data_IF_600072286863
#
_entry.id   IF_600072286863
#
_cell.length_a   1.000
_cell.length_b   1.000
_cell.length_c   1.000
_cell.angle_alpha   90.00
_cell.angle_beta   90.00
_cell.angle_gamma   90.00
#
_symmetry.space_group_name_H-M   'P 1'
#
loop_
_entity.id
_entity.type
_entity.pdbx_description
1 polymer ?
#
# COMPACT_ATOMS: atom_id res chain seq x y z
N UNK A 1 -28.43 15.88 -34.34
CA UNK A 1 -26.92 16.24 -34.90
C UNK A 1 -26.50 15.41 -36.16
N UNK A 2 -26.46 16.32 -37.15
CA UNK A 2 -25.11 15.68 -38.22
C UNK A 2 -23.72 15.22 -37.92
N UNK A 3 -23.34 14.52 -38.24
CA UNK A 3 -21.48 14.20 -37.68
C UNK A 3 -20.48 15.59 -38.01
N UNK A 4 -20.93 16.07 -38.52
CA UNK A 4 -19.72 17.30 -38.30
C UNK A 4 -20.33 17.76 -37.11
N UNK A 5 -21.02 18.50 -36.80
CA UNK A 5 -21.81 19.14 -35.26
C UNK A 5 -21.37 18.42 -34.29
N UNK A 6 -20.98 16.99 -34.52
CA UNK A 6 -20.12 16.48 -33.33
C UNK A 6 -19.06 16.75 -33.01
N UNK A 7 -18.32 16.60 -33.79
CA UNK A 7 -16.84 16.83 -33.53
C UNK A 7 -16.91 18.42 -33.54
N UNK A 8 -17.49 19.31 -34.32
CA UNK A 8 -17.72 20.86 -33.50
C UNK A 8 -17.63 20.87 -31.96
N UNK A 9 -18.79 19.89 -31.21
CA UNK A 9 -19.34 20.08 -30.19
C UNK A 9 -18.35 19.80 -28.96
N UNK A 10 -17.82 18.65 -29.60
CA UNK A 10 -16.15 18.04 -28.95
C UNK A 10 -15.09 18.96 -28.61
N UNK A 11 -14.82 19.83 -30.01
CA UNK A 11 -13.88 20.66 -29.87
C UNK A 11 -13.68 22.04 -29.09
N UNK A 12 -14.93 21.92 -29.17
CA UNK A 12 -15.41 23.42 -28.36
C UNK A 12 -15.73 22.97 -26.47
N UNK A 13 -15.54 21.81 -26.03
CA UNK A 13 -15.53 21.69 -25.18
C UNK A 13 -14.27 21.01 -24.75
N UNK A 14 -13.68 20.40 -25.77
CA UNK A 14 -12.00 20.31 -25.09
C UNK A 14 -11.18 21.39 -25.26
N UNK A 15 -11.29 22.44 -25.85
CA UNK A 15 -11.00 24.06 -25.89
C UNK A 15 -11.41 24.84 -24.53
N UNK A 16 -12.55 24.77 -24.47
CA UNK A 16 -12.82 25.31 -22.55
C UNK A 16 -12.15 24.93 -21.81
N UNK A 17 -11.97 23.27 -21.85
CA UNK A 17 -11.33 22.74 -20.70
C UNK A 17 -9.79 23.07 -20.33
N UNK A 18 -9.30 22.75 -21.43
CA UNK A 18 -7.56 23.48 -21.89
C UNK A 18 -7.13 24.90 -21.43
N UNK A 19 -8.08 25.70 -21.77
CA UNK A 19 -8.13 27.34 -21.47
C UNK A 19 -8.36 27.56 -19.79
N UNK A 20 -9.38 26.62 -19.32
CA UNK A 20 -9.86 26.39 -17.65
C UNK A 20 -8.33 26.15 -17.25
N UNK A 21 -8.02 24.97 -17.33
CA UNK A 21 -6.52 24.18 -17.04
C UNK A 21 -5.21 25.30 -16.98
N UNK A 22 -5.42 26.34 -18.41
CA UNK A 22 -4.00 26.83 -18.42
C UNK A 22 -3.88 28.24 -17.51
N UNK A 23 -5.82 29.18 -17.28
CA UNK A 23 -5.72 29.79 -16.79
C UNK A 23 -5.44 29.35 -15.08
N UNK A 24 -6.27 28.66 -14.62
CA UNK A 24 -5.98 27.74 -13.24
C UNK A 24 -4.87 27.35 -12.76
N UNK A 25 -4.16 26.54 -13.73
CA UNK A 25 -2.67 26.06 -13.14
C UNK A 25 -1.32 26.95 -12.55
N UNK A 26 -1.58 28.50 -12.66
CA UNK A 26 -1.10 29.50 -11.86
C UNK A 26 -1.72 29.38 -10.49
N UNK A 27 -2.54 29.92 -10.18
CA UNK A 27 -3.31 29.25 -8.62
C UNK A 27 -3.14 28.00 -8.30
N UNK A 28 -2.91 26.92 -8.77
CA UNK A 28 -3.08 25.96 -8.43
C UNK A 28 -1.42 25.25 -8.01
N UNK A 29 -0.25 25.85 -9.00
CA UNK A 29 1.07 26.10 -8.77
C UNK A 29 1.40 26.55 -7.67
N UNK A 30 0.81 28.24 -6.73
CA UNK A 30 0.95 28.56 -6.40
C UNK A 30 0.44 27.81 -4.87
N UNK A 31 -0.76 27.65 -4.67
CA UNK A 31 -1.54 27.11 -3.55
C UNK A 31 -0.63 25.90 -2.98
N UNK A 32 -0.18 25.25 -4.34
CA UNK A 32 0.82 24.07 -3.96
C UNK A 32 2.04 24.23 -3.51
N UNK A 33 2.37 25.50 -3.84
CA UNK A 33 4.26 26.07 -3.70
C UNK A 33 3.90 26.00 -1.60
N UNK A 34 3.11 26.94 -1.73
CA UNK A 34 2.62 27.16 -0.17
C UNK A 34 2.70 26.11 0.79
N UNK A 35 1.83 25.33 0.46
CA UNK A 35 1.22 24.05 0.87
C UNK A 35 2.92 23.14 1.17
N UNK A 36 3.65 22.84 0.03
CA UNK A 36 5.25 22.34 0.19
C UNK A 36 5.90 23.28 1.34
N UNK A 37 5.60 24.64 0.98
CA UNK A 37 6.44 25.45 1.68
C UNK A 37 6.02 25.16 3.71
N UNK A 38 4.78 24.82 3.75
CA UNK A 38 4.37 24.45 4.96
C UNK A 38 4.60 23.30 5.88
N UNK A 39 4.90 22.18 4.36
CA UNK A 39 4.76 21.11 5.01
C UNK A 39 6.77 20.35 4.65
N UNK A 40 7.65 21.40 4.10
CA UNK A 40 8.85 20.94 4.09
C UNK A 40 9.72 21.12 5.08
N UNK A 41 9.44 21.72 6.16
CA UNK A 41 10.41 21.38 7.28
C UNK A 41 9.70 20.13 8.12
N UNK A 42 8.81 19.92 8.07
CA UNK A 42 8.44 18.53 9.14
C UNK A 42 8.83 17.05 8.25
N UNK A 43 8.81 17.20 6.72
CA UNK A 43 9.27 16.11 5.96
C UNK A 43 10.46 16.02 6.10
N UNK A 44 11.60 17.04 6.18
CA UNK A 44 13.27 17.16 6.13
C UNK A 44 13.15 16.40 7.68
N UNK A 45 12.90 16.88 8.27
CA UNK A 45 13.15 16.29 9.82
C UNK A 45 12.77 14.79 9.88
N UNK A 46 11.58 13.99 9.18
CA UNK A 46 11.35 12.99 9.23
C UNK A 46 12.51 12.46 7.80
N UNK A 47 12.80 12.94 7.02
CA UNK A 47 13.93 12.39 6.13
C UNK A 47 15.68 12.13 7.23
N UNK A 48 15.76 12.83 7.36
CA UNK A 48 16.81 13.11 8.82
C UNK A 48 17.13 11.91 9.69
N UNK A 49 15.49 11.96 10.07
CA UNK A 49 15.54 11.08 11.66
C UNK A 49 15.89 9.39 11.05
N UNK A 50 14.79 9.32 10.02
CA UNK A 50 15.06 7.85 8.82
C UNK A 50 16.58 7.33 8.29
N UNK A 51 17.10 8.88 8.22
CA UNK A 51 17.96 8.67 7.42
C UNK A 51 19.70 8.24 8.41
N UNK A 52 19.48 8.84 9.58
CA UNK A 52 19.89 8.63 11.15
C UNK A 52 20.18 7.21 11.56
N UNK A 53 19.12 6.07 11.21
CA UNK A 53 18.90 4.94 11.76
C UNK A 53 18.89 3.97 11.00
N UNK A 54 19.97 4.58 9.42
CA UNK A 54 20.31 3.86 8.59
C UNK A 54 21.78 3.47 8.67
N UNK A 55 22.46 2.54 7.92
CA UNK A 55 23.80 2.08 7.91
C UNK A 55 24.13 3.02 6.29
N UNK A 56 25.36 3.76 6.54
CA UNK A 56 25.97 5.01 6.29
C UNK A 56 26.35 4.28 5.07
N UNK A 57 26.81 3.41 5.02
CA UNK A 57 27.00 2.46 3.24
C UNK A 57 25.66 2.58 2.39
N UNK A 58 24.85 2.05 2.65
CA UNK A 58 23.49 1.93 2.03
C UNK A 58 22.93 3.25 1.69
N UNK A 59 23.24 4.37 2.62
CA UNK A 59 22.51 5.82 2.12
C UNK A 59 23.39 6.60 1.00
N UNK A 60 24.89 6.02 1.25
CA UNK A 60 25.53 6.57 0.32
C UNK A 60 25.42 5.48 -1.02
N UNK A 61 25.11 4.45 -1.29
CA UNK A 61 25.10 3.27 -2.29
C UNK A 61 23.89 3.93 -2.76
N UNK A 62 22.91 4.61 -2.22
CA UNK A 62 21.34 4.81 -2.68
C UNK A 62 21.37 6.22 -3.39
N UNK A 63 22.28 7.19 -2.29
CA UNK A 63 22.57 8.38 -3.22
C UNK A 63 23.24 8.74 -4.72
N UNK A 64 23.85 7.79 -4.56
CA UNK A 64 25.20 7.48 -6.20
C UNK A 64 24.00 7.36 -7.13
N UNK A 65 23.01 6.20 -6.88
CA UNK A 65 22.18 5.72 -7.76
C UNK A 65 21.30 6.68 -8.12
N UNK A 66 20.88 7.30 -7.26
CA UNK A 66 20.07 8.53 -7.21
C UNK A 66 20.58 9.24 -8.66
N UNK A 67 22.14 9.73 -7.91
CA UNK A 67 22.61 10.79 -8.86
C UNK A 67 22.84 10.63 -10.29
N UNK A 68 23.09 9.08 -10.09
CA UNK A 68 23.45 8.33 -11.50
C UNK A 68 22.51 8.40 -12.74
N UNK A 69 21.24 8.14 -12.16
CA UNK A 69 19.91 8.29 -13.02
C UNK A 69 19.67 9.54 -13.08
N UNK A 70 19.06 11.07 -12.35
CA UNK A 70 18.90 12.14 -12.46
C UNK A 70 20.48 12.94 -13.47
N UNK A 71 21.20 12.66 -13.65
CA UNK A 71 22.32 12.58 -14.38
C UNK A 71 22.00 11.93 -15.90
N UNK A 72 21.62 10.69 -16.22
CA UNK A 72 21.25 9.97 -17.16
C UNK A 72 20.04 9.02 -16.81
N UNK A 73 19.13 9.29 -17.57
CA UNK A 73 17.45 8.85 -17.43
C UNK A 73 18.02 7.62 -18.15
N UNK A 74 19.13 7.39 -18.69
CA UNK A 74 18.94 5.32 -19.54
C UNK A 74 19.70 4.55 -18.57
N UNK A 75 20.33 5.16 -17.14
CA UNK A 75 20.61 4.43 -16.20
C UNK A 75 19.30 3.84 -15.53
N UNK A 76 19.44 2.68 -14.63
CA UNK A 76 18.57 1.65 -13.83
C UNK A 76 17.39 3.02 -12.83
N UNK A 77 16.56 2.94 -12.94
CA UNK A 77 15.49 3.75 -12.17
C UNK A 77 15.74 3.53 -10.87
N UNK A 78 15.98 3.91 -9.56
CA UNK A 78 16.12 3.37 -8.49
C UNK A 78 14.70 3.44 -7.76
N UNK A 79 14.04 4.04 -8.30
CA UNK A 79 12.06 4.99 -7.78
C UNK A 79 11.42 3.38 -8.29
N UNK A 80 12.08 2.47 -9.36
CA UNK A 80 11.15 1.19 -9.01
C UNK A 80 11.04 0.07 -8.51
N UNK A 81 10.03 0.14 -7.62
CA UNK A 81 10.40 -1.14 -6.64
C UNK A 81 10.61 -2.39 -7.15
N UNK A 82 12.13 -3.12 -7.05
CA UNK A 82 12.89 -4.41 -7.24
C UNK A 82 12.35 -5.24 -6.84
N UNK A 83 11.69 -5.29 -5.46
CA UNK A 83 11.35 -6.20 -4.92
C UNK A 83 9.77 -7.36 -5.65
N UNK A 84 10.54 -8.01 -6.02
CA UNK A 84 9.33 -9.30 -6.33
C UNK A 84 8.29 -9.19 -4.95
N UNK A 85 7.11 -8.95 -5.60
CA UNK A 85 5.79 -9.33 -4.55
C UNK A 85 5.75 -10.71 -3.94
N UNK A 86 6.44 -11.13 -2.78
CA UNK A 86 6.47 -12.25 -2.23
C UNK A 86 5.10 -12.49 -1.97
N UNK A 87 4.03 -13.22 -2.74
CA UNK A 87 2.82 -13.85 -1.93
C UNK A 87 2.77 -14.01 -0.70
N UNK A 88 1.60 -13.84 -0.31
CA UNK A 88 1.21 -14.22 0.86
C UNK A 88 1.73 -16.12 1.19
N UNK A 89 1.51 -16.99 0.08
CA UNK A 89 1.03 -18.13 -0.11
C UNK A 89 2.48 -18.77 -0.41
N UNK A 90 3.48 -17.81 -1.16
CA UNK A 90 4.81 -18.09 -0.92
C UNK A 90 5.84 -18.24 0.14
N UNK A 91 5.31 -17.63 0.83
CA UNK A 91 6.06 -17.12 2.47
C UNK A 91 5.52 -18.19 3.12
N UNK A 92 4.37 -18.25 3.00
CA UNK A 92 3.72 -19.83 4.01
C UNK A 92 4.39 -20.74 3.01
N UNK A 93 4.29 -20.81 2.36
CA UNK A 93 5.29 -22.16 1.80
C UNK A 93 6.82 -22.50 2.39
N UNK A 94 7.50 -21.66 2.46
CA UNK A 94 8.91 -21.36 2.68
C UNK A 94 8.79 -21.22 4.42
N UNK A 95 8.01 -20.99 4.78
CA UNK A 95 7.84 -21.29 6.65
C UNK A 95 7.54 -23.05 6.88
N UNK A 96 6.52 -22.94 5.86
CA UNK A 96 5.88 -25.08 6.31
C UNK A 96 7.07 -25.99 5.81
N UNK A 97 7.90 -25.39 4.89
CA UNK A 97 9.74 -26.48 3.96
C UNK A 97 10.24 -25.70 5.88
N UNK A 98 10.57 -25.34 5.93
CA UNK A 98 11.43 -24.98 7.10
C UNK A 98 11.09 -25.74 8.44
N UNK A 99 9.55 -25.82 8.82
CA UNK A 99 9.21 -26.58 9.99
C UNK A 99 9.30 -28.05 9.28
N UNK A 100 9.26 -28.39 8.28
CA UNK A 100 9.89 -29.92 8.30
C UNK A 100 11.22 -30.24 8.42
N UNK A 101 11.40 -29.29 7.89
CA UNK A 101 13.07 -29.33 8.35
C UNK A 101 13.50 -29.39 9.45
N UNK A 102 13.06 -28.82 10.41
CA UNK A 102 13.35 -28.65 12.00
C UNK A 102 12.78 -29.23 12.85
N UNK A 103 11.18 -29.84 12.58
CA UNK A 103 10.97 -31.13 12.94
C UNK A 103 11.57 -32.82 12.81
N UNK A 104 12.30 -32.48 11.48
CA UNK A 104 13.31 -33.75 11.27
C UNK A 104 14.93 -33.58 11.84
N UNK A 105 15.75 -32.45 12.15
CA UNK A 105 16.81 -32.54 12.55
C UNK A 105 16.58 -32.59 14.02
N UNK A 106 15.61 -31.44 14.79
CA UNK A 106 15.38 -31.86 16.18
C UNK A 106 14.23 -31.43 16.29
N UNK A 107 13.96 -32.83 17.06
CA UNK A 107 12.06 -33.99 17.41
C UNK A 107 11.93 -32.49 18.89
N UNK A 108 11.32 -31.55 18.88
CA UNK A 108 10.92 -30.53 19.99
C UNK A 108 10.44 -31.43 20.82
N UNK A 109 10.59 -31.25 22.13
CA UNK A 109 9.72 -32.21 23.42
C UNK A 109 8.36 -31.28 23.34
N UNK A 110 8.18 -30.55 22.45
CA UNK A 110 6.50 -29.75 22.71
C UNK A 110 6.06 -30.47 21.81
N UNK A 111 5.06 -31.26 22.55
CA UNK A 111 4.12 -31.77 22.34
C UNK A 111 2.70 -31.05 21.43
N UNK A 112 2.99 -30.24 20.79
CA UNK A 112 1.93 -28.84 20.23
C UNK A 112 1.78 -29.65 18.55
N UNK A 113 0.63 -29.97 18.42
CA UNK A 113 -0.16 -29.96 17.69
C UNK A 113 0.31 -29.21 16.17
N UNK A 114 0.95 -28.15 16.64
CA UNK A 114 0.36 -27.00 15.45
C UNK A 114 1.95 -25.97 15.55
N UNK A 115 2.77 -25.74 14.94
CA UNK A 115 4.27 -25.28 14.62
C UNK A 115 4.06 -23.66 14.88
N UNK A 116 5.13 -22.46 15.65
CA UNK A 116 4.98 -21.62 15.77
C UNK A 116 4.57 -21.19 14.77
N UNK A 117 5.53 -21.42 13.31
CA UNK A 117 5.23 -20.56 12.13
C UNK A 117 3.52 -20.51 11.13
N UNK A 118 2.84 -21.26 11.95
CA UNK A 118 1.47 -22.06 11.87
C UNK A 118 0.55 -20.93 12.53
N UNK A 119 0.88 -21.11 13.75
CA UNK A 119 0.68 -20.45 14.43
C UNK A 119 0.28 -18.56 14.59
N UNK A 120 1.73 -18.33 13.87
CA UNK A 120 1.60 -16.64 13.59
C UNK A 120 0.91 -16.37 12.28
N UNK A 121 1.10 -17.38 11.43
CA UNK A 121 0.14 -17.30 9.97
C UNK A 121 -1.76 -17.41 11.25
N UNK A 122 -2.05 -18.48 11.71
CA UNK A 122 -3.44 -18.45 11.60
C UNK A 122 -3.73 -17.36 13.07
N UNK A 123 -2.88 -16.29 13.33
CA UNK A 123 -3.18 -15.56 14.22
C UNK A 123 -3.22 -14.05 13.30
N UNK A 124 -2.35 -13.84 12.05
CA UNK A 124 -2.34 -12.97 11.78
C UNK A 124 -3.98 -12.63 10.27
N UNK A 125 -4.41 -14.00 10.37
CA UNK A 125 -5.58 -14.53 9.73
C UNK A 125 -7.01 -14.17 10.53
N UNK A 126 -6.89 -14.40 11.75
CA UNK A 126 -8.04 -14.26 12.75
C UNK A 126 -7.34 -12.27 13.39
N UNK A 127 -6.62 -11.82 13.04
CA UNK A 127 -6.79 -10.54 13.27
C UNK A 127 -6.79 -9.70 12.59
N UNK A 128 -6.71 -10.12 10.96
CA UNK A 128 -7.05 -9.39 9.61
C UNK A 128 -8.98 -9.84 9.80
N UNK A 129 -9.45 -10.70 10.10
CA UNK A 129 -11.20 -11.27 10.40
C UNK A 129 -12.15 -10.11 11.44
N UNK A 130 -10.74 -9.80 12.26
CA UNK A 130 -11.20 -9.18 13.64
C UNK A 130 -11.32 -7.64 13.11
N UNK A 131 -10.27 -7.21 12.23
CA UNK A 131 -10.08 -6.00 11.45
C UNK A 131 -11.32 -5.50 10.93
N UNK A 132 -11.72 -6.75 9.95
CA UNK A 132 -12.53 -6.68 9.16
C UNK A 132 -13.60 -6.60 9.53
N UNK A 133 -14.56 -7.29 10.29
CA UNK A 133 -15.44 -7.21 11.29
C UNK A 133 -15.92 -5.90 11.79
N UNK A 134 -14.60 -5.55 12.72
CA UNK A 134 -14.89 -3.75 13.12
C UNK A 134 -14.79 -3.13 12.27
N UNK A 135 -14.63 -3.07 11.24
CA UNK A 135 -14.52 -2.55 9.76
C UNK A 135 -16.18 -2.46 9.65
N UNK A 136 -16.96 -3.22 9.07
CA UNK A 136 -18.34 -4.02 8.99
C UNK A 136 -19.28 -2.98 9.94
N UNK A 137 -18.65 -3.14 11.24
CA UNK A 137 -19.89 -2.57 12.12
C UNK A 137 -19.72 -1.31 12.48
N UNK A 138 -18.83 -0.30 12.23
CA UNK A 138 -18.50 0.93 11.58
C UNK A 138 -18.98 1.78 10.42
N UNK A 139 -19.21 1.17 9.87
CA UNK A 139 -19.72 1.30 8.44
C UNK A 139 -21.34 0.74 8.45
N UNK A 140 -22.11 0.26 9.48
CA UNK A 140 -23.32 -0.14 9.31
C UNK A 140 -24.30 1.46 10.15
N UNK A 141 -24.29 1.89 8.99
CA UNK A 141 -25.39 3.19 9.32
C UNK A 141 -26.75 2.62 10.01
N UNK A 142 -27.90 3.53 10.39
CA UNK A 142 -29.10 3.70 11.08
C UNK A 142 -29.85 2.60 10.31
N UNK A 143 -29.56 2.67 8.76
CA UNK A 143 -30.53 2.23 8.06
C UNK A 143 -29.53 0.85 7.07
N UNK A 144 -29.39 0.02 7.97
CA UNK A 144 -28.75 -0.76 7.77
C UNK A 144 -30.16 -2.18 6.87
N UNK A 145 -29.43 -2.32 6.06
CA UNK A 145 -30.09 -3.77 5.18
C UNK A 145 -29.93 -5.22 5.62
N UNK A 146 -31.11 -5.86 5.38
CA UNK A 146 -30.71 -7.13 6.16
C UNK A 146 -29.93 -7.65 5.55
N UNK A 147 -29.28 -7.88 4.06
CA UNK A 147 -28.27 -8.74 3.76
C UNK A 147 -26.82 -8.59 4.45
N UNK A 148 -27.01 -7.13 4.93
CA UNK A 148 -25.41 -6.40 5.82
C UNK A 148 -25.72 -6.97 7.22
N UNK A 149 -26.91 -7.21 7.87
CA UNK A 149 -27.05 -7.66 8.60
C UNK A 149 -27.14 -9.32 9.24
N UNK A 150 -27.37 -10.10 8.01
CA UNK A 150 -26.54 -11.35 7.91
C UNK A 150 -25.64 -11.50 7.42
N UNK A 151 -24.62 -10.78 6.97
CA UNK A 151 -23.17 -10.74 6.71
C UNK A 151 -22.37 -10.61 7.91
N UNK A 152 -22.74 -9.61 8.97
CA UNK A 152 -22.37 -9.57 9.85
C UNK A 152 -22.59 -10.23 10.96
N UNK A 153 -23.73 -11.22 11.30
CA UNK A 153 -23.54 -12.30 11.87
C UNK A 153 -22.54 -13.71 11.45
N UNK A 154 -22.42 -13.37 10.37
CA UNK A 154 -21.74 -14.74 9.80
C UNK A 154 -20.15 -14.48 9.88
N UNK A 155 -19.84 -13.46 9.96
CA UNK A 155 -18.75 -12.99 10.74
C UNK A 155 -18.51 -13.34 11.90
N UNK A 156 -19.10 -12.62 12.55
CA UNK A 156 -20.01 -12.89 14.22
C UNK A 156 -19.03 -14.66 14.15
N UNK A 157 -19.84 -15.58 13.76
CA UNK A 157 -20.14 -16.54 14.35
C UNK A 157 -18.80 -16.99 13.70
N UNK A 158 -18.07 -16.67 13.01
CA UNK A 158 -16.27 -17.58 12.53
C UNK A 158 -15.73 -16.95 13.25
N UNK A 159 -15.82 -15.82 13.87
CA UNK A 159 -14.58 -15.37 14.46
C UNK A 159 -14.82 -15.96 15.74
N UNK A 160 -15.65 -16.53 16.04
CA UNK A 160 -16.46 -17.21 17.88
C UNK A 160 -16.02 -18.72 17.67
N UNK A 161 -15.38 -18.68 16.58
CA UNK A 161 -15.33 -20.90 16.15
C UNK A 161 -13.98 -21.12 16.31
#
# INVERSE_FOLDING_TARGET
MGPGSHWDTMDDHFADHNWRKLITLVQFLSSRAEDVLKKHPAAVVAFLSLSSGLDPTTVRGWEDTVKAWESDSMKPNPFVATVRSLSYRKVGRQLAQKDEIHAREAPTIIDSEISASQLIVQGLELEELQRRFEYDLKELGKHATDLQKVKLKEHAVTLHR
#
